data_IF_665989745132
#
_entry.id   IF_665989745132
#
_cell.length_a   1.000
_cell.length_b   1.000
_cell.length_c   1.000
_cell.angle_alpha   90.00
_cell.angle_beta   90.00
_cell.angle_gamma   90.00
#
_symmetry.space_group_name_H-M   'P 1'
#
loop_
_entity.id
_entity.type
_entity.pdbx_description
1 polymer ?
#
# COMPACT_ATOMS: atom_id res chain seq x y z
N UNK A 1 20.29 46.98 26.02
CA UNK A 1 19.87 47.72 25.72
C UNK A 1 18.46 47.33 24.47
N UNK A 2 17.85 48.01 23.92
CA UNK A 2 16.83 47.34 23.31
C UNK A 2 16.60 49.30 22.32
N UNK A 3 16.60 48.58 20.89
CA UNK A 3 16.59 49.30 19.58
C UNK A 3 14.93 48.98 19.39
N UNK A 4 14.18 49.62 18.66
CA UNK A 4 12.88 49.80 17.84
C UNK A 4 13.17 49.70 17.02
N UNK A 5 12.46 49.09 16.13
CA UNK A 5 12.26 49.25 14.96
C UNK A 5 10.20 49.86 14.10
N UNK A 6 10.47 50.61 13.26
CA UNK A 6 9.23 51.30 12.99
C UNK A 6 8.02 50.63 12.39
N UNK A 7 6.81 51.16 12.28
CA UNK A 7 5.52 50.84 11.51
C UNK A 7 5.04 52.33 11.43
N UNK A 8 4.77 52.01 9.90
CA UNK A 8 4.38 53.35 9.46
C UNK A 8 3.59 52.85 8.16
N UNK A 9 2.35 52.74 8.44
CA UNK A 9 1.39 52.92 6.96
C UNK A 9 -0.08 53.96 7.43
N UNK A 10 -0.38 54.44 6.52
CA UNK A 10 -1.46 55.47 6.40
C UNK A 10 -2.66 55.38 6.02
N UNK A 11 -3.90 54.30 6.03
CA UNK A 11 -4.89 55.55 6.17
C UNK A 11 -5.84 56.18 5.24
N UNK A 12 -6.95 55.97 5.63
CA UNK A 12 -7.98 56.54 4.91
C UNK A 12 -8.23 56.16 2.76
N UNK A 13 -9.69 56.84 2.37
CA UNK A 13 -10.86 56.75 2.93
C UNK A 13 -12.00 56.63 1.86
N UNK A 14 -13.23 56.07 1.64
CA UNK A 14 -14.08 56.17 1.23
C UNK A 14 -14.02 56.32 -0.40
N UNK A 15 -15.53 56.66 -1.08
CA UNK A 15 -17.03 56.56 -0.60
C UNK A 15 -18.03 55.97 -2.28
N UNK A 16 -19.16 55.90 -1.84
CA UNK A 16 -20.23 55.22 -2.09
C UNK A 16 -20.70 55.68 -3.91
N UNK A 17 -22.11 55.16 -4.24
CA UNK A 17 -23.22 56.03 -4.69
C UNK A 17 -23.44 54.77 -6.04
N UNK A 18 -24.79 54.18 -6.39
CA UNK A 18 -26.13 54.66 -6.00
C UNK A 18 -26.57 53.09 -5.65
N UNK A 19 -28.13 52.44 -5.58
CA UNK A 19 -29.42 53.08 -5.60
C UNK A 19 -30.27 52.27 -5.38
N UNK A 20 -31.52 52.52 -4.90
CA UNK A 20 -32.72 51.15 -4.62
C UNK A 20 -33.79 51.43 -6.40
N UNK A 21 -34.55 50.18 -6.10
CA UNK A 21 -36.13 50.28 -6.59
C UNK A 21 -36.56 48.82 -6.36
N UNK A 22 -37.62 48.66 -5.72
CA UNK A 22 -38.68 47.95 -5.36
C UNK A 22 -39.71 47.87 -5.72
N UNK A 23 -40.80 46.98 -6.54
CA UNK A 23 -42.36 47.17 -6.72
C UNK A 23 -42.82 45.83 -6.77
N UNK A 24 -43.64 45.62 -5.66
CA UNK A 24 -44.45 44.17 -5.95
C UNK A 24 -45.69 44.44 -6.49
N UNK A 25 -46.07 43.51 -7.40
CA UNK A 25 -47.25 43.36 -7.89
C UNK A 25 -47.91 42.01 -7.53
N UNK A 26 -49.33 41.73 -6.72
CA UNK A 26 -49.56 40.48 -6.43
C UNK A 26 -50.43 40.31 -7.82
N UNK A 27 -51.38 39.68 -8.87
CA UNK A 27 -52.50 39.20 -9.13
C UNK A 27 -52.63 37.69 -8.38
N UNK A 28 -53.74 37.22 -8.69
CA UNK A 28 -54.23 35.90 -7.75
C UNK A 28 -54.78 35.40 -9.03
N UNK A 29 -54.57 33.89 -8.65
CA UNK A 29 -54.76 32.60 -9.31
C UNK A 29 -55.33 32.13 -10.72
N UNK A 30 -55.18 31.58 -11.31
CA UNK A 30 -56.02 30.49 -12.26
C UNK A 30 -55.36 29.01 -12.25
N UNK A 31 -56.39 28.24 -11.41
CA UNK A 31 -55.76 26.87 -11.21
C UNK A 31 -56.01 26.17 -12.94
N UNK A 32 -55.57 25.42 -13.42
CA UNK A 32 -54.44 24.11 -12.68
C UNK A 32 -53.89 23.40 -13.88
N UNK A 33 -52.76 22.34 -13.18
CA UNK A 33 -52.56 21.76 -13.83
C UNK A 33 -50.45 21.26 -13.35
N UNK A 34 -50.40 20.07 -12.27
CA UNK A 34 -48.83 19.63 -11.84
C UNK A 34 -48.28 18.73 -13.17
N UNK A 35 -46.87 19.84 -12.69
CA UNK A 35 -45.75 19.53 -13.01
C UNK A 35 -44.87 19.41 -11.88
N UNK A 36 -44.52 18.95 -11.27
CA UNK A 36 -43.10 19.07 -10.23
C UNK A 36 -41.85 19.11 -10.91
N UNK A 37 -40.82 19.95 -11.28
CA UNK A 37 -39.73 19.93 -11.89
C UNK A 37 -38.82 21.09 -10.54
N UNK A 38 -38.39 20.05 -9.36
CA UNK A 38 -37.60 20.14 -8.46
C UNK A 38 -35.79 20.72 -9.41
N UNK A 39 -35.48 21.57 -9.46
CA UNK A 39 -34.27 22.06 -9.75
C UNK A 39 -33.45 21.66 -8.27
N UNK A 40 -32.59 20.60 -8.99
CA UNK A 40 -31.66 19.84 -8.31
C UNK A 40 -30.18 20.96 -8.46
N UNK A 41 -29.31 21.48 -7.93
CA UNK A 41 -28.10 21.91 -7.56
C UNK A 41 -27.53 20.84 -8.10
N UNK A 42 -26.60 20.71 -8.70
CA UNK A 42 -25.45 19.80 -8.93
C UNK A 42 -24.07 20.15 -7.84
N UNK A 43 -24.37 19.75 -7.08
CA UNK A 43 -22.59 20.24 -6.42
C UNK A 43 -21.86 18.94 -6.70
N UNK A 44 -20.78 19.74 -7.62
CA UNK A 44 -20.20 18.31 -8.12
C UNK A 44 -19.11 18.60 -7.62
N UNK A 45 -18.71 17.94 -5.74
CA UNK A 45 -17.87 17.06 -5.60
C UNK A 45 -17.77 15.92 -5.40
N UNK A 46 -17.90 15.33 -6.62
CA UNK A 46 -17.28 13.88 -6.96
C UNK A 46 -15.92 13.54 -6.71
N UNK A 47 -15.17 13.42 -5.47
CA UNK A 47 -13.55 12.91 -5.52
C UNK A 47 -13.39 11.55 -6.78
N UNK A 48 -12.10 11.51 -7.30
CA UNK A 48 -11.87 10.30 -8.10
C UNK A 48 -11.78 9.15 -7.37
N UNK A 49 -12.34 8.15 -7.92
CA UNK A 49 -12.84 6.94 -7.47
C UNK A 49 -11.81 6.48 -7.13
N UNK A 50 -11.67 6.22 -5.32
CA UNK A 50 -10.48 5.42 -4.55
C UNK A 50 -10.28 4.35 -5.41
N UNK A 51 -9.09 3.95 -5.61
CA UNK A 51 -8.76 2.49 -6.22
C UNK A 51 -9.53 1.30 -5.54
N UNK A 52 -10.48 0.94 -6.85
CA UNK A 52 -11.42 -0.27 -6.33
C UNK A 52 -10.74 -1.06 -6.26
N UNK A 53 -10.99 -1.89 -4.81
CA UNK A 53 -11.06 -3.12 -4.21
C UNK A 53 -11.35 -4.21 -5.38
N UNK A 54 -11.11 -4.34 -6.64
CA UNK A 54 -11.45 -5.11 -7.29
C UNK A 54 -10.44 -6.36 -6.76
N UNK A 55 -11.04 -6.67 -5.99
CA UNK A 55 -10.49 -8.24 -5.17
C UNK A 55 -11.29 -9.57 -6.69
N UNK A 56 -9.74 -9.23 -7.03
CA UNK A 56 -9.98 -10.22 -8.31
C UNK A 56 -9.84 -11.70 -7.33
N UNK A 57 -10.68 -12.53 -8.04
CA UNK A 57 -11.01 -13.51 -6.93
C UNK A 57 -9.97 -14.22 -6.62
N UNK A 58 -9.47 -14.12 -5.12
CA UNK A 58 -8.10 -14.45 -4.55
C UNK A 58 -7.87 -15.86 -5.29
N UNK A 59 -7.11 -16.57 -6.41
CA UNK A 59 -6.60 -17.74 -6.62
C UNK A 59 -6.22 -18.43 -5.55
N UNK A 60 -6.71 -19.39 -4.71
CA UNK A 60 -6.16 -20.48 -4.14
C UNK A 60 -4.56 -20.77 -4.45
N UNK A 61 -3.74 -20.26 -3.27
CA UNK A 61 -2.49 -20.60 -3.89
C UNK A 61 -2.17 -21.28 -2.01
N UNK A 62 -2.23 -22.98 -2.41
CA UNK A 62 -1.69 -23.45 -1.31
C UNK A 62 -0.38 -22.87 -0.81
N UNK A 63 -0.22 -22.86 0.70
CA UNK A 63 0.56 -23.04 1.50
C UNK A 63 1.41 -21.43 1.94
N UNK A 64 0.77 -20.38 1.70
CA UNK A 64 1.28 -18.89 2.06
C UNK A 64 0.40 -18.41 2.21
N UNK A 65 -0.15 -17.84 3.89
CA UNK A 65 -0.56 -16.71 4.07
C UNK A 65 0.10 -15.78 5.05
N UNK A 66 -0.61 -14.70 5.75
CA UNK A 66 -0.53 -13.08 6.30
C UNK A 66 -0.74 -13.46 7.26
N UNK A 67 0.12 -12.44 8.28
CA UNK A 67 0.27 -12.59 9.70
C UNK A 67 0.69 -11.19 10.37
N UNK A 68 0.19 -11.07 12.03
CA UNK A 68 1.18 -10.24 12.08
C UNK A 68 1.23 -10.50 14.02
N UNK A 69 2.21 -10.17 14.84
CA UNK A 69 2.83 -10.90 15.88
C UNK A 69 2.17 -9.71 17.12
N UNK A 70 2.47 -10.37 18.38
CA UNK A 70 2.34 -9.57 19.53
C UNK A 70 3.62 -9.07 19.62
N UNK A 71 3.68 -7.86 21.12
CA UNK A 71 4.98 -7.19 21.12
C UNK A 71 6.18 -7.56 21.61
N UNK A 72 6.26 -8.61 21.98
CA UNK A 72 7.10 -9.76 22.11
C UNK A 72 7.50 -10.70 20.71
N UNK A 73 6.86 -10.49 20.01
CA UNK A 73 7.32 -11.40 18.26
C UNK A 73 7.37 -13.09 18.54
N UNK A 74 6.67 -13.17 19.72
CA UNK A 74 6.82 -14.64 20.36
C UNK A 74 5.49 -15.42 19.48
N UNK A 75 4.30 -14.85 19.19
CA UNK A 75 2.81 -15.48 18.96
C UNK A 75 2.53 -14.38 17.53
N UNK A 76 1.59 -14.76 16.86
CA UNK A 76 1.23 -14.90 15.53
C UNK A 76 -0.09 -15.41 15.65
N UNK A 77 -1.05 -13.86 14.77
CA UNK A 77 -2.36 -14.32 14.20
C UNK A 77 -1.90 -13.92 12.88
N UNK A 78 -3.03 -14.92 12.24
CA UNK A 78 -3.48 -14.57 11.09
C UNK A 78 -4.06 -13.49 10.53
N UNK A 79 -3.98 -12.52 9.30
CA UNK A 79 -4.73 -11.49 9.42
C UNK A 79 -6.19 -11.39 8.91
N UNK A 80 -6.69 -13.13 8.50
CA UNK A 80 -7.92 -13.71 8.66
C UNK A 80 -8.21 -15.09 8.20
N UNK A 81 -8.91 -15.89 8.56
CA UNK A 81 -9.27 -17.24 8.55
C UNK A 81 -8.81 -17.75 7.00
N UNK A 82 -7.61 -18.64 7.02
CA UNK A 82 -7.30 -19.60 6.09
C UNK A 82 -8.29 -20.60 5.82
N UNK A 83 -7.88 -20.83 4.39
CA UNK A 83 -8.28 -22.09 3.25
C UNK A 83 -7.58 -23.41 3.90
N UNK A 84 -6.23 -22.88 3.90
CA UNK A 84 -5.45 -24.24 4.37
C UNK A 84 -5.33 -24.51 5.49
N UNK A 85 -5.41 -25.32 5.90
CA UNK A 85 -4.99 -25.80 7.38
C UNK A 85 -3.95 -25.19 8.13
N UNK A 86 -4.41 -24.88 9.29
CA UNK A 86 -3.69 -23.94 10.16
C UNK A 86 -2.22 -24.78 10.51
N UNK A 87 -2.56 -26.11 10.54
CA UNK A 87 -1.23 -27.22 10.72
C UNK A 87 -0.03 -27.36 10.25
N UNK A 88 -0.49 -26.84 8.72
CA UNK A 88 0.60 -27.19 7.50
C UNK A 88 1.29 -25.59 7.63
N UNK A 89 1.00 -24.78 8.29
CA UNK A 89 2.00 -23.69 8.45
C UNK A 89 2.81 -23.88 9.19
N UNK A 90 4.59 -23.63 8.71
CA UNK A 90 5.45 -24.60 10.02
C UNK A 90 6.56 -23.09 9.80
N UNK A 91 6.77 -22.34 8.90
CA UNK A 91 7.83 -21.13 8.46
C UNK A 91 7.08 -20.10 8.96
N UNK A 92 7.57 -19.13 9.49
CA UNK A 92 7.28 -17.71 9.26
C UNK A 92 8.95 -17.17 8.68
N UNK A 93 8.23 -16.17 8.21
CA UNK A 93 9.59 -14.95 6.65
C UNK A 93 8.72 -13.52 7.70
N UNK A 94 9.84 -13.07 8.11
CA UNK A 94 9.66 -11.81 8.64
C UNK A 94 11.25 -10.94 7.86
N UNK A 95 11.07 -9.53 8.50
CA UNK A 95 12.33 -8.57 7.57
C UNK A 95 13.88 -9.49 7.05
N UNK A 96 13.32 -9.07 5.68
CA UNK A 96 14.73 -9.30 5.15
C UNK A 96 14.92 -10.60 5.30
N UNK A 97 14.15 -11.90 4.99
CA UNK A 97 13.91 -13.07 4.86
C UNK A 97 14.89 -13.90 6.10
N UNK A 98 14.55 -13.00 7.03
CA UNK A 98 14.70 -13.81 8.58
C UNK A 98 13.28 -14.55 8.70
N UNK A 99 13.85 -16.14 8.59
CA UNK A 99 13.30 -17.35 8.80
C UNK A 99 13.10 -18.17 10.35
N UNK A 100 12.14 -18.47 11.11
CA UNK A 100 11.90 -18.83 12.15
C UNK A 100 10.92 -20.05 12.21
N UNK A 101 10.79 -20.95 13.06
CA UNK A 101 9.75 -22.16 12.81
C UNK A 101 8.93 -21.68 13.59
N UNK A 102 7.74 -21.74 13.32
CA UNK A 102 6.41 -21.91 14.14
C UNK A 102 5.93 -22.82 14.76
N UNK A 103 4.53 -22.97 15.61
CA UNK A 103 3.47 -24.22 15.70
C UNK A 103 2.45 -23.60 15.55
N UNK A 104 1.44 -24.26 15.38
CA UNK A 104 0.07 -23.89 14.99
C UNK A 104 -0.66 -23.82 17.26
N UNK A 105 -1.04 -23.59 17.67
CA UNK A 105 -1.49 -23.65 19.12
C UNK A 105 -3.03 -24.01 19.10
N UNK A 106 -4.00 -22.97 18.33
CA UNK A 106 -5.46 -23.16 18.24
C UNK A 106 -6.01 -22.12 17.19
N UNK A 107 -7.66 -22.36 17.15
CA UNK A 107 -7.73 -20.87 17.02
C UNK A 107 -8.22 -20.02 18.14
N UNK A 108 -8.14 -18.99 18.26
CA UNK A 108 -8.91 -17.96 19.62
C UNK A 108 -10.15 -17.27 18.70
N UNK A 109 -11.04 -17.28 19.51
CA UNK A 109 -12.21 -16.30 19.36
C UNK A 109 -11.72 -15.08 19.95
N UNK A 110 -12.17 -13.83 19.25
CA UNK A 110 -11.79 -12.58 20.22
C UNK A 110 -12.89 -12.27 21.40
N UNK A 111 -12.09 -11.47 21.95
CA UNK A 111 -12.73 -10.93 23.21
C UNK A 111 -13.57 -9.45 23.02
N UNK A 112 -14.73 -9.21 23.47
CA UNK A 112 -15.42 -7.81 23.55
C UNK A 112 -14.57 -6.86 23.51
N UNK A 113 -13.64 -6.66 23.25
CA UNK A 113 -12.24 -5.75 23.75
C UNK A 113 -11.51 -5.29 22.44
N UNK A 114 -11.89 -6.63 21.71
CA UNK A 114 -11.36 -6.28 20.13
C UNK A 114 -12.10 -5.36 19.26
N UNK A 115 -11.14 -4.20 18.83
CA UNK A 115 -10.94 -3.19 18.22
C UNK A 115 -10.95 -3.49 16.44
N UNK A 116 -10.60 -4.76 16.21
CA UNK A 116 -10.79 -5.59 14.80
C UNK A 116 -9.01 -4.95 14.65
N UNK A 117 -8.50 -4.16 14.92
CA UNK A 117 -7.19 -3.63 14.80
C UNK A 117 -6.31 -4.33 14.98
N UNK A 118 -5.30 -4.65 13.73
CA UNK A 118 -4.05 -6.07 13.55
C UNK A 118 -2.93 -5.25 14.29
N UNK A 119 -2.67 -4.62 15.38
CA UNK A 119 -1.76 -4.38 15.86
C UNK A 119 -1.10 -4.69 16.66
N UNK A 120 0.24 -4.62 17.22
CA UNK A 120 0.45 -5.88 18.79
C UNK A 120 -0.72 -4.96 19.93
N UNK A 121 -0.95 -4.21 20.09
CA UNK A 121 -1.28 -3.34 21.16
C UNK A 121 -2.78 -3.87 21.31
N UNK A 122 -3.42 -4.68 20.07
CA UNK A 122 -4.93 -5.16 20.01
C UNK A 122 -4.72 -6.96 20.41
N UNK A 123 -3.45 -7.04 20.17
CA UNK A 123 -2.96 -8.67 19.78
C UNK A 123 -3.86 -9.72 21.05
N UNK A 124 -4.04 -9.35 22.11
CA UNK A 124 -4.55 -9.86 23.39
C UNK A 124 -5.95 -10.24 23.53
N UNK A 125 -6.68 -9.38 22.67
CA UNK A 125 -8.26 -9.12 22.43
C UNK A 125 -8.47 -9.82 21.24
N UNK A 126 -7.30 -10.03 19.83
CA UNK A 126 -7.83 -10.26 18.82
C UNK A 126 -7.80 -11.57 18.33
N UNK A 127 -9.38 -12.24 17.90
CA UNK A 127 -9.58 -13.77 17.26
C UNK A 127 -8.10 -13.71 16.09
N UNK A 128 -8.29 -14.84 15.99
CA UNK A 128 -8.11 -15.83 14.78
C UNK A 128 -6.93 -16.83 15.19
N UNK A 129 -6.54 -17.53 14.12
CA UNK A 129 -5.59 -18.71 14.44
C UNK A 129 -4.10 -18.46 15.00
N UNK A 130 -3.74 -18.92 16.15
CA UNK A 130 -2.53 -18.27 16.98
C UNK A 130 -1.47 -19.48 17.01
N UNK A 131 -0.28 -18.83 16.43
CA UNK A 131 1.00 -19.65 15.99
C UNK A 131 1.52 -19.24 17.45
N UNK A 132 2.56 -19.90 17.75
CA UNK A 132 4.01 -19.72 18.39
C UNK A 132 5.57 -19.40 17.54
N UNK A 133 6.36 -18.76 17.93
CA UNK A 133 7.35 -18.54 17.06
C UNK A 133 8.44 -19.10 17.80
N UNK A 134 9.41 -20.31 17.63
CA UNK A 134 10.18 -21.12 18.01
C UNK A 134 11.54 -20.60 17.92
N UNK A 135 12.20 -20.52 19.62
CA UNK A 135 14.02 -20.42 19.60
C UNK A 135 14.14 -18.75 19.06
N UNK A 136 13.06 -17.96 18.58
CA UNK A 136 13.23 -17.03 18.27
C UNK A 136 12.51 -15.51 18.06
N UNK A 137 12.42 -14.39 18.00
CA UNK A 137 11.10 -13.74 17.77
C UNK A 137 11.18 -12.79 16.35
N UNK A 138 9.90 -12.77 15.80
CA UNK A 138 9.58 -12.07 14.71
C UNK A 138 9.42 -10.27 14.94
N UNK A 139 9.65 -10.01 14.03
CA UNK A 139 9.32 -7.91 14.03
C UNK A 139 8.05 -7.68 13.93
N UNK A 140 7.69 -6.78 15.04
CA UNK A 140 6.31 -6.47 15.47
C UNK A 140 5.68 -5.22 14.54
N UNK A 141 6.73 -4.56 13.56
CA UNK A 141 6.11 -3.57 13.20
C UNK A 141 5.75 -3.59 11.63
N UNK A 142 6.25 -5.09 11.26
CA UNK A 142 6.17 -5.47 9.60
C UNK A 142 5.06 -6.54 9.85
N UNK A 143 4.36 -6.79 8.80
CA UNK A 143 3.44 -7.90 8.35
C UNK A 143 4.19 -9.44 8.12
N UNK A 144 3.77 -9.96 8.41
CA UNK A 144 4.54 -11.49 8.28
C UNK A 144 3.99 -12.46 7.67
N UNK A 145 5.20 -13.59 6.74
CA UNK A 145 4.76 -14.35 6.11
C UNK A 145 4.77 -15.43 6.24
N UNK A 146 4.09 -16.49 6.45
CA UNK A 146 3.38 -18.11 6.86
C UNK A 146 3.28 -18.51 6.23
N UNK A 147 4.10 -20.19 5.67
CA UNK A 147 4.33 -20.76 4.56
C UNK A 147 4.26 -21.97 5.22
N UNK A 148 4.06 -23.02 4.30
CA UNK A 148 3.87 -24.85 4.70
C UNK A 148 5.03 -25.32 4.02
N UNK A 149 5.64 -26.64 4.10
CA UNK A 149 6.24 -27.50 3.45
C UNK A 149 6.10 -27.49 2.72
N UNK A 150 5.09 -28.16 2.11
CA UNK A 150 4.51 -28.02 0.37
C UNK A 150 4.85 -26.71 -0.25
N UNK A 151 4.47 -25.81 0.18
CA UNK A 151 5.02 -24.63 -0.63
C UNK A 151 6.46 -24.56 -0.48
N UNK A 152 7.31 -24.55 1.04
CA UNK A 152 8.54 -24.86 0.68
C UNK A 152 9.41 -25.96 0.17
N UNK A 153 8.69 -27.17 -0.35
CA UNK A 153 9.04 -27.91 -1.46
C UNK A 153 9.44 -27.60 -2.72
N UNK A 154 8.48 -26.88 -2.91
CA UNK A 154 8.83 -26.17 -4.52
C UNK A 154 9.48 -24.91 -4.46
N UNK A 155 9.59 -23.90 -3.25
CA UNK A 155 10.23 -22.47 -3.09
C UNK A 155 11.43 -22.70 -2.11
N UNK A 156 12.63 -22.12 -2.91
CA UNK A 156 13.59 -21.66 -2.40
C UNK A 156 13.52 -20.01 -2.08
N UNK A 157 14.00 -20.04 -0.10
CA UNK A 157 13.70 -18.50 0.02
C UNK A 157 14.78 -18.02 -0.44
N UNK A 158 15.30 -16.90 -0.87
CA UNK A 158 16.25 -16.22 -0.82
C UNK A 158 16.30 -14.95 0.27
N UNK A 159 17.25 -14.99 0.25
CA UNK A 159 18.24 -14.21 1.63
C UNK A 159 18.55 -12.91 1.28
N UNK A 160 18.19 -11.94 0.56
CA UNK A 160 18.85 -10.19 -0.08
C UNK A 160 19.28 -9.76 1.15
N UNK A 161 20.38 -8.96 0.24
CA UNK A 161 21.44 -8.07 1.00
C UNK A 161 20.63 -6.98 1.26
N UNK A 162 21.20 -6.05 1.93
CA UNK A 162 20.81 -4.34 2.01
C UNK A 162 21.56 -3.97 0.60
N UNK A 163 20.86 -3.10 0.15
CA UNK A 163 21.53 -2.08 -1.18
C UNK A 163 22.12 -1.05 -0.49
N UNK A 164 23.71 -1.76 -1.08
CA UNK A 164 24.96 -0.94 -0.10
C UNK A 164 25.09 -0.33 -1.89
N UNK A 165 25.24 1.27 -1.27
CA UNK A 165 25.57 1.66 -2.84
C UNK A 165 25.53 1.11 -3.99
N UNK A 166 25.13 0.43 -4.53
CA UNK A 166 25.30 0.43 -6.03
C UNK A 166 24.16 1.30 -6.68
N UNK A 167 24.73 2.07 -7.32
CA UNK A 167 24.03 2.74 -8.87
C UNK A 167 23.71 2.08 -9.51
N UNK A 168 22.43 2.86 -10.10
CA UNK A 168 21.59 1.57 -11.17
C UNK A 168 22.87 1.82 -12.29
N UNK A 169 22.92 0.79 -13.10
CA UNK A 169 23.72 1.14 -14.30
C UNK A 169 22.81 1.84 -15.41
N UNK A 170 23.03 2.76 -15.77
CA UNK A 170 23.09 3.55 -16.63
C UNK A 170 22.56 3.00 -18.57
N UNK A 171 23.08 1.96 -18.67
CA UNK A 171 22.07 1.29 -19.82
C UNK A 171 20.74 0.56 -19.43
N UNK A 172 20.81 0.75 -18.08
CA UNK A 172 19.38 -0.57 -17.81
C UNK A 172 18.64 0.92 -16.95
N UNK A 173 19.01 2.05 -16.88
CA UNK A 173 18.23 2.96 -16.06
C UNK A 173 17.65 3.61 -17.59
N UNK A 174 17.98 3.89 -19.14
CA UNK A 174 17.80 3.89 -20.62
C UNK A 174 16.90 3.50 -21.05
N UNK A 175 17.24 2.02 -20.86
CA UNK A 175 15.86 0.52 -21.05
C UNK A 175 14.86 0.91 -20.63
N UNK A 176 14.83 1.08 -18.59
CA UNK A 176 13.29 1.26 -18.13
C UNK A 176 12.56 2.84 -18.52
N UNK A 177 13.08 3.69 -18.72
CA UNK A 177 12.78 4.92 -19.60
C UNK A 177 12.33 4.88 -21.20
N UNK A 178 12.84 3.60 -21.42
CA UNK A 178 12.40 3.54 -22.85
C UNK A 178 11.35 3.14 -23.25
N UNK A 179 11.16 1.48 -22.13
CA UNK A 179 9.98 0.67 -22.02
C UNK A 179 8.58 1.25 -21.71
N UNK A 180 8.84 2.41 -20.81
CA UNK A 180 7.87 3.31 -19.97
C UNK A 180 7.11 4.13 -20.60
N UNK A 181 8.39 4.70 -21.53
CA UNK A 181 8.01 5.74 -22.26
C UNK A 181 7.92 7.15 -21.63
N UNK A 182 8.84 7.24 -20.21
CA UNK A 182 8.72 8.20 -19.67
C UNK A 182 9.93 8.30 -19.30
N UNK A 183 10.47 9.68 -18.36
CA UNK A 183 11.61 9.75 -17.75
C UNK A 183 11.51 9.31 -15.57
N UNK A 184 12.11 8.97 -15.45
CA UNK A 184 12.79 8.56 -14.02
C UNK A 184 12.81 9.73 -13.33
N UNK A 185 12.44 10.16 -12.41
CA UNK A 185 12.05 10.96 -11.14
C UNK A 185 13.24 10.80 -9.81
N UNK A 186 12.28 9.69 -9.38
CA UNK A 186 12.98 9.01 -8.09
C UNK A 186 13.55 7.72 -8.59
N UNK A 187 14.56 7.05 -7.95
CA UNK A 187 14.65 5.83 -7.92
C UNK A 187 15.12 5.37 -6.76
N UNK A 188 14.91 4.33 -5.91
CA UNK A 188 15.32 3.67 -4.70
C UNK A 188 15.38 2.19 -5.22
N UNK A 189 16.39 1.79 -4.69
CA UNK A 189 17.02 0.13 -4.23
C UNK A 189 16.40 -0.20 -3.46
N UNK A 190 15.20 -1.51 -3.20
CA UNK A 190 14.37 -2.20 -2.27
C UNK A 190 15.60 -3.21 -1.47
N UNK A 191 16.25 -4.24 -2.15
CA UNK A 191 16.78 -5.31 -2.22
C UNK A 191 17.87 -5.47 -2.96
N UNK A 192 18.85 -6.05 -2.74
CA UNK A 192 19.95 -6.74 -3.40
C UNK A 192 19.67 -8.65 -3.29
N UNK A 193 20.16 -8.91 -4.46
CA UNK A 193 20.02 -10.71 -4.14
C UNK A 193 21.30 -10.99 -4.26
N UNK A 194 21.96 -10.72 -5.21
CA UNK A 194 23.17 -10.45 -5.81
C UNK A 194 24.43 -9.38 -6.32
N UNK A 195 25.00 -9.58 -6.79
CA UNK A 195 25.78 -8.81 -8.18
C UNK A 195 24.96 -8.28 -9.42
N UNK A 196 24.30 -8.90 -10.12
CA UNK A 196 23.44 -9.06 -11.25
C UNK A 196 21.99 -9.02 -11.16
N UNK A 197 21.62 -8.88 -10.04
CA UNK A 197 20.21 -9.51 -9.09
C UNK A 197 19.56 -8.75 -8.39
N UNK A 198 18.53 -7.79 -8.83
CA UNK A 198 18.41 -6.53 -7.66
C UNK A 198 16.70 -6.19 -8.10
N UNK A 199 15.94 -5.49 -6.67
CA UNK A 199 14.80 -5.15 -6.65
C UNK A 199 14.99 -3.27 -6.53
N UNK A 200 14.41 -2.86 -7.57
CA UNK A 200 14.20 -1.60 -7.44
C UNK A 200 12.71 -1.03 -7.38
N UNK A 201 12.24 0.50 -7.25
CA UNK A 201 10.66 1.44 -7.25
C UNK A 201 11.81 2.43 -8.25
N UNK A 202 10.96 2.83 -9.19
CA UNK A 202 10.80 3.60 -10.02
C UNK A 202 9.75 4.86 -9.82
N UNK A 203 10.03 5.87 -9.46
CA UNK A 203 9.16 7.36 -9.68
C UNK A 203 9.17 7.82 -10.73
N UNK A 204 8.05 7.94 -11.94
CA UNK A 204 8.38 8.38 -12.97
C UNK A 204 7.60 9.82 -12.94
N UNK A 205 8.01 11.04 -13.73
CA UNK A 205 7.59 12.02 -14.25
C UNK A 205 6.32 11.86 -14.45
N UNK A 206 5.00 12.97 -14.23
CA UNK A 206 4.01 12.89 -14.29
C UNK A 206 3.87 13.52 -15.19
N UNK A 207 2.56 12.91 -16.30
CA UNK A 207 2.64 12.96 -17.75
C UNK A 207 1.39 13.34 -18.00
N UNK A 208 0.89 14.80 -17.84
CA UNK A 208 -0.93 15.82 -17.82
C UNK A 208 -1.14 15.17 -16.44
N UNK A 209 -2.27 14.40 -16.45
CA UNK A 209 -3.14 13.52 -15.48
C UNK A 209 -2.32 12.10 -14.69
N UNK A 210 -1.44 11.40 -15.32
CA UNK A 210 -0.98 10.63 -15.56
C UNK A 210 0.24 10.43 -14.16
N UNK A 211 0.24 10.05 -12.93
CA UNK A 211 1.19 9.16 -12.92
C UNK A 211 1.95 7.66 -12.70
N UNK A 212 3.07 7.31 -12.74
CA UNK A 212 3.70 6.18 -12.56
C UNK A 212 4.43 5.96 -11.71
N UNK A 213 3.93 4.78 -10.61
CA UNK A 213 5.45 3.80 -10.00
C UNK A 213 5.80 2.56 -10.48
N UNK A 214 7.08 2.18 -10.79
CA UNK A 214 7.45 0.60 -11.45
C UNK A 214 7.67 0.11 -10.31
N UNK A 215 7.70 -1.04 -9.76
CA UNK A 215 8.96 -2.53 -9.42
C UNK A 215 9.10 -2.73 -10.44
N UNK A 216 10.34 -2.98 -10.49
CA UNK A 216 10.92 -3.58 -11.31
C UNK A 216 12.28 -4.94 -10.51
N UNK A 217 11.98 -6.33 -10.61
CA UNK A 217 13.14 -7.05 -10.54
C UNK A 217 13.71 -6.89 -12.04
N UNK A 218 15.26 -6.61 -11.79
CA UNK A 218 16.58 -7.01 -12.41
C UNK A 218 17.25 -7.56 -12.24
N UNK A 219 17.70 -8.63 -13.56
CA UNK A 219 18.44 -9.71 -13.78
C UNK A 219 19.23 -9.96 -14.51
N UNK A 220 20.55 -9.15 -14.73
CA UNK A 220 21.59 -8.61 -16.23
C UNK A 220 20.37 -7.76 -16.92
N UNK A 221 19.85 -8.41 -18.22
CA UNK A 221 18.88 -7.66 -19.06
C UNK A 221 17.84 -7.53 -19.15
N UNK A 222 17.10 -8.85 -18.22
CA UNK A 222 15.97 -9.36 -17.98
C UNK A 222 15.71 -8.24 -16.81
N UNK A 223 14.04 -7.53 -16.82
CA UNK A 223 13.61 -6.82 -16.56
C UNK A 223 12.49 -7.34 -16.28
N UNK A 224 11.46 -7.58 -15.28
CA UNK A 224 9.99 -7.80 -14.13
C UNK A 224 9.63 -6.38 -13.86
N UNK A 225 8.73 -5.91 -14.29
CA UNK A 225 7.99 -5.21 -14.25
C UNK A 225 6.72 -5.71 -13.18
N UNK A 226 6.41 -4.93 -12.06
CA UNK A 226 5.13 -4.65 -11.83
C UNK A 226 4.45 -2.74 -11.58
N UNK A 227 3.36 -2.82 -12.42
CA UNK A 227 3.37 -1.04 -12.55
C UNK A 227 1.99 -0.78 -11.41
N UNK A 228 2.35 0.81 -10.92
CA UNK A 228 0.87 1.08 -10.45
C UNK A 228 0.97 2.30 -11.19
N UNK A 229 0.06 2.08 -11.84
CA UNK A 229 -0.02 3.60 -12.47
C UNK A 229 -1.60 4.00 -11.94
N UNK A 230 -1.64 5.33 -11.82
CA UNK A 230 -2.42 6.38 -10.75
C UNK A 230 -3.25 7.80 -12.36
N UNK A 231 -4.35 8.19 -11.90
CA UNK A 231 -4.48 9.40 -11.92
C UNK A 231 -3.74 10.15 -10.62
N UNK A 232 -3.34 11.43 -11.05
CA UNK A 232 -2.63 12.17 -10.18
C UNK A 232 -3.37 12.80 -9.55
N UNK A 233 -3.59 13.18 -8.38
CA UNK A 233 -4.51 13.97 -7.02
C UNK A 233 -3.41 14.40 -6.31
N UNK A 234 -3.72 15.88 -5.92
CA UNK A 234 -2.24 16.03 -4.89
C UNK A 234 -2.95 15.84 -3.24
N UNK A 235 -3.73 15.18 -3.09
CA UNK A 235 -4.17 14.23 -2.10
C UNK A 235 -3.97 13.01 -1.88
N UNK A 236 -4.46 12.33 -3.01
CA UNK A 236 -4.34 10.70 -2.76
C UNK A 236 -4.81 10.35 -4.00
N UNK A 237 -3.19 9.85 -4.63
CA UNK A 237 -2.78 10.02 -6.09
C UNK A 237 -2.88 8.20 -6.36
N UNK A 238 -2.29 7.19 -4.94
CA UNK A 238 -1.85 6.09 -5.39
C UNK A 238 -2.83 5.33 -3.88
N UNK A 239 -2.59 5.96 -2.72
CA UNK A 239 -3.67 5.52 -1.25
C UNK A 239 -4.34 6.76 -1.10
N UNK A 240 -5.32 6.47 0.12
CA UNK A 240 -5.48 7.46 1.12
C UNK A 240 -4.70 8.54 1.47
N UNK A 241 -4.84 9.60 1.52
CA UNK A 241 -3.58 10.78 2.36
C UNK A 241 -2.55 10.31 1.96
N UNK A 242 -1.92 10.03 0.72
CA UNK A 242 -0.71 10.32 -0.25
C UNK A 242 -0.01 11.28 -0.25
N UNK A 243 -0.43 12.15 -0.05
CA UNK A 243 -0.39 13.98 -0.34
C UNK A 243 0.18 13.90 -2.14
N UNK A 244 0.03 13.03 -3.29
CA UNK A 244 0.14 12.84 -4.13
C UNK A 244 1.84 11.94 -4.59
N UNK A 245 1.80 11.75 -3.19
CA UNK A 245 3.43 11.24 -3.17
C UNK A 245 3.27 9.84 -2.92
N UNK A 246 3.87 8.81 -3.81
CA UNK A 246 4.00 7.45 -3.03
C UNK A 246 4.59 6.79 -2.29
N UNK A 247 5.86 7.45 -1.49
CA UNK A 247 6.46 7.28 -0.69
C UNK A 247 7.33 5.76 -0.85
N UNK A 248 8.40 5.90 -1.45
CA UNK A 248 9.12 4.88 -2.07
C UNK A 248 9.75 4.03 -0.81
N UNK A 249 9.80 4.75 0.59
CA UNK A 249 10.24 4.00 1.64
C UNK A 249 9.02 3.44 2.55
N UNK A 250 7.93 3.32 1.75
CA UNK A 250 6.97 2.98 2.66
C UNK A 250 6.51 1.35 1.79
N UNK A 251 7.10 1.19 0.99
CA UNK A 251 7.00 -0.18 0.13
C UNK A 251 8.26 -1.46 0.48
N UNK A 252 7.96 -2.24 1.27
CA UNK A 252 8.85 -3.14 1.64
C UNK A 252 8.69 -4.13 0.84
N UNK A 253 10.10 -5.35 0.88
CA UNK A 253 10.03 -6.45 0.24
C UNK A 253 9.63 -7.37 1.48
N UNK A 254 9.24 -8.03 2.24
CA UNK A 254 9.29 -9.10 3.22
C UNK A 254 9.92 -10.15 2.81
N UNK A 255 9.82 -11.11 1.51
CA UNK A 255 10.32 -12.31 1.22
C UNK A 255 10.26 -12.23 -0.30
N UNK A 256 11.47 -13.05 -0.46
CA UNK A 256 11.52 -13.41 -2.03
C UNK A 256 11.87 -14.82 -1.93
N UNK A 257 11.04 -15.22 -3.04
CA UNK A 257 11.32 -16.71 -3.83
C UNK A 257 12.00 -17.20 -5.03
N UNK A 258 12.46 -18.42 -4.74
CA UNK A 258 12.57 -18.84 -6.34
C UNK A 258 11.88 -19.89 -6.74
N UNK A 259 10.75 -20.10 -7.51
CA UNK A 259 10.65 -21.33 -8.17
C UNK A 259 10.97 -21.83 -9.90
N UNK A 260 11.56 -22.89 -9.42
CA UNK A 260 12.37 -23.00 -10.93
C UNK A 260 13.44 -22.24 -11.41
N UNK A 261 12.79 -21.15 -12.11
CA UNK A 261 13.64 -20.23 -13.00
C UNK A 261 12.86 -18.83 -12.61
N UNK A 262 11.29 -19.08 -12.16
CA UNK A 262 10.82 -17.96 -12.00
C UNK A 262 11.10 -16.88 -10.51
N UNK A 263 11.33 -15.73 -10.61
CA UNK A 263 11.52 -15.06 -9.35
C UNK A 263 9.84 -14.84 -8.67
N UNK A 264 10.00 -14.92 -7.11
CA UNK A 264 7.97 -14.05 -6.91
C UNK A 264 8.73 -12.94 -5.22
N UNK A 265 7.69 -12.38 -5.19
CA UNK A 265 7.80 -11.58 -4.38
C UNK A 265 6.90 -11.30 -3.64
N UNK A 266 7.00 -10.97 -1.82
CA UNK A 266 5.86 -10.57 -1.06
C UNK A 266 5.90 -9.48 -0.41
N UNK A 267 5.14 -8.53 -0.59
CA UNK A 267 5.53 -6.88 -0.71
C UNK A 267 4.68 -6.78 0.58
N UNK A 268 4.59 -5.11 1.39
CA UNK A 268 4.11 -4.96 2.56
C UNK A 268 4.21 -3.47 2.64
N UNK A 269 3.27 -3.16 1.78
CA UNK A 269 2.94 -1.01 1.85
C UNK A 269 2.29 -0.78 3.16
N UNK A 270 2.99 0.49 3.15
CA UNK A 270 2.61 1.22 4.47
C UNK A 270 1.49 1.92 3.75
N UNK A 271 0.93 2.90 4.82
CA UNK A 271 -0.03 3.83 4.45
C UNK A 271 -0.66 4.28 5.94
N UNK A 272 -1.75 5.20 5.19
CA UNK A 272 -2.19 6.01 6.72
C UNK A 272 -3.56 4.86 7.47
N UNK A 273 -4.09 4.07 7.11
CA UNK A 273 -4.95 3.49 7.34
C UNK A 273 -4.70 1.72 7.90
N UNK A 274 -3.00 1.65 7.39
CA UNK A 274 -2.38 0.13 7.68
C UNK A 274 -1.59 -0.57 6.08
N UNK A 275 -1.20 -1.51 6.03
CA UNK A 275 -0.27 -2.34 5.11
C UNK A 275 -1.28 -2.84 4.25
N UNK A 276 -1.03 -2.59 2.80
CA UNK A 276 -1.33 -3.27 2.08
C UNK A 276 -0.15 -4.66 1.56
N UNK A 277 -0.70 -6.17 1.56
CA UNK A 277 0.22 -6.85 1.62
C UNK A 277 -0.19 -7.49 0.00
N UNK A 278 0.80 -7.63 -1.20
CA UNK A 278 0.57 -8.26 -2.39
C UNK A 278 2.03 -9.02 -2.33
N UNK A 279 1.24 -10.50 -2.41
CA UNK A 279 2.46 -11.63 -3.29
C UNK A 279 2.11 -12.02 -4.74
N UNK A 280 3.40 -11.42 -5.50
CA UNK A 280 3.92 -11.61 -6.73
C UNK A 280 3.97 -12.41 -7.61
N UNK A 281 3.95 -13.26 -8.16
CA UNK A 281 4.66 -14.26 -9.47
C UNK A 281 5.40 -13.62 -10.98
N UNK A 282 6.02 -14.12 -11.00
CA UNK A 282 6.77 -13.86 -12.21
C UNK A 282 5.89 -14.31 -13.75
N UNK A 283 4.93 -14.04 -14.67
CA UNK A 283 4.54 -14.68 -15.53
C UNK A 283 4.48 -14.12 -16.60
N UNK A 284 5.27 -14.46 -17.87
CA UNK A 284 5.17 -13.70 -18.82
C UNK A 284 6.22 -12.54 -19.13
N UNK A 285 6.97 -12.70 -18.35
CA UNK A 285 8.12 -11.29 -17.98
C UNK A 285 7.04 -10.30 -17.30
N UNK A 286 6.27 -10.21 -16.74
CA UNK A 286 5.59 -9.40 -15.98
C UNK A 286 5.15 -9.80 -14.39
N UNK A 287 4.85 -8.92 -13.06
CA UNK A 287 4.57 -9.61 -12.06
C UNK A 287 2.99 -9.63 -12.39
N UNK A 288 2.80 -11.13 -11.84
CA UNK A 288 1.17 -10.91 -11.53
C UNK A 288 0.83 -11.42 -10.14
N UNK A 289 0.29 -10.39 -9.25
CA UNK A 289 -0.69 -10.46 -7.96
C UNK A 289 -1.35 -11.79 -8.28
N UNK A 290 -1.11 -12.19 -7.06
CA UNK A 290 -1.41 -13.74 -6.74
C UNK A 290 -2.50 -13.77 -5.59
N UNK A 291 -1.97 -13.30 -4.37
CA UNK A 291 -2.45 -13.24 -3.13
C UNK A 291 -2.48 -11.87 -2.46
N UNK A 292 -3.66 -11.63 -1.92
CA UNK A 292 -3.24 -10.16 -0.87
C UNK A 292 -3.90 -10.05 0.21
N UNK A 293 -3.51 -8.99 1.19
CA UNK A 293 -3.43 -9.08 2.33
C UNK A 293 -3.70 -7.50 2.71
N UNK A 294 -4.03 -7.45 3.90
CA UNK A 294 -4.56 -6.10 4.37
C UNK A 294 -4.41 -6.41 6.19
N UNK A 295 -3.22 -5.55 6.25
CA UNK A 295 -3.67 -4.90 7.92
C UNK A 295 -3.49 -3.94 8.44
N UNK A 296 -5.23 -3.83 8.69
CA UNK A 296 -5.60 -2.74 9.22
C UNK A 296 -5.11 -2.01 10.32
N UNK A 297 -4.45 -1.23 10.56
CA UNK A 297 -4.08 -0.20 12.02
C UNK A 297 -4.97 0.45 12.43
N UNK A 298 -5.02 1.50 11.83
CA UNK A 298 -5.45 2.98 12.35
C UNK A 298 -7.27 3.31 13.21
N UNK A 299 -7.35 4.28 13.33
CA UNK A 299 -6.71 5.12 13.83
C UNK A 299 -5.77 4.48 14.69
N UNK A 300 -4.78 5.74 15.44
CA UNK A 300 -4.34 5.45 16.81
C UNK A 300 -5.34 5.62 17.85
#
# INVERSE_FOLDING_TARGET
>A
MKNKIKINSVCSLLLLLFGCSSEQKKITIAEQATVTDTLIVNDTTQAPPAISTNTTPQKDISGIEFGYCNEEGKQILLLRDSLIDPQKLVKVISDSGKIADILFVKKRAATKEDNNRKTYFNFTNAGGYLYEVKNTSVDKELSLVLVSDEFLSHHKIVNPNGCEKMDLVSSIKTKIEKDKNRKIKKTKCLKQIDFNRSIYLFEFVIKKDSALVTLAYIDNDKIIYHDYPALYNEISTWRVDDGGEFGLDYLNVLAIFENKNNIELVLDWAGAEGYSIDYLVEENSKFVSKKGGYRYCAPD
#
